data_IF_461022252210
#
_entry.id   IF_461022252210
#
_cell.length_a   1.000
_cell.length_b   1.000
_cell.length_c   1.000
_cell.angle_alpha   90.00
_cell.angle_beta   90.00
_cell.angle_gamma   90.00
#
_symmetry.space_group_name_H-M   'P 1'
#
loop_
_entity.id
_entity.type
_entity.pdbx_description
1 polymer ?
#
# COMPACT_ATOMS: atom_id res chain seq x y z
N UNK A 1 -0.23 -13.24 9.22
CA UNK A 1 -0.23 -12.17 8.12
C UNK A 1 0.08 -12.93 7.02
N UNK A 2 -0.84 -12.45 5.66
CA UNK A 2 -0.53 -12.46 4.61
C UNK A 2 -0.12 -11.28 3.36
N UNK A 3 0.48 -10.93 3.57
CA UNK A 3 0.65 -9.86 2.78
C UNK A 3 2.61 -9.38 2.79
N UNK A 4 2.89 -8.75 1.99
CA UNK A 4 4.09 -8.44 1.98
C UNK A 4 4.58 -7.13 1.86
N UNK A 5 5.39 -6.50 2.85
CA UNK A 5 6.28 -5.13 2.84
C UNK A 5 7.71 -5.14 2.50
N UNK A 6 8.11 -4.78 1.88
CA UNK A 6 9.82 -4.63 1.60
C UNK A 6 9.92 -3.98 3.23
N UNK A 7 11.10 -4.10 3.53
CA UNK A 7 12.01 -3.61 4.84
C UNK A 7 11.47 -1.71 4.77
N UNK A 8 12.07 -1.43 3.16
CA UNK A 8 12.13 -0.06 2.86
C UNK A 8 11.67 0.78 3.14
N UNK A 9 10.19 -0.21 2.90
CA UNK A 9 9.00 1.22 3.03
C UNK A 9 8.49 1.35 4.59
N UNK A 10 7.22 2.42 4.68
CA UNK A 10 6.91 2.58 5.79
C UNK A 10 5.31 2.58 6.23
N UNK A 11 4.74 1.87 6.93
CA UNK A 11 3.54 1.51 7.07
C UNK A 11 3.02 2.63 8.52
N UNK A 12 2.33 3.48 8.39
CA UNK A 12 1.44 3.97 9.83
C UNK A 12 0.90 3.19 10.05
N UNK A 13 0.67 4.12 11.53
CA UNK A 13 -0.34 2.86 12.66
C UNK A 13 -1.82 2.75 12.20
N UNK A 14 -2.77 2.19 12.11
CA UNK A 14 -3.51 1.85 11.70
C UNK A 14 -4.34 1.74 10.23
N UNK A 15 -3.22 1.32 9.51
CA UNK A 15 -3.51 0.81 8.03
C UNK A 15 -3.92 -0.39 8.40
N UNK A 16 -4.57 -0.96 7.01
CA UNK A 16 -4.89 -2.33 6.54
C UNK A 16 -4.29 -2.86 5.50
N UNK A 17 -4.38 -4.37 5.43
CA UNK A 17 -3.63 -4.56 4.17
C UNK A 17 -4.30 -5.74 4.04
N UNK A 18 -5.23 -6.00 2.90
CA UNK A 18 -5.27 -7.84 2.46
C UNK A 18 -4.36 -8.50 2.08
N UNK A 19 -4.86 -9.59 1.88
CA UNK A 19 -4.45 -10.92 1.85
C UNK A 19 -3.51 -10.93 0.67
N UNK A 20 -2.33 -11.18 0.14
CA UNK A 20 -1.92 -11.20 -1.06
C UNK A 20 -1.36 -10.03 -1.47
N UNK A 21 -1.24 -8.93 -0.59
CA UNK A 21 -0.97 -7.64 -1.66
C UNK A 21 0.54 -7.61 -1.25
N UNK A 22 1.09 -6.96 -2.14
CA UNK A 22 2.60 -6.62 -1.93
C UNK A 22 3.07 -5.46 -2.08
N UNK A 23 3.75 -5.21 -1.53
CA UNK A 23 4.46 -3.34 -1.53
C UNK A 23 5.57 -3.55 -1.48
N UNK A 24 6.23 -2.70 -2.63
CA UNK A 24 7.81 -2.92 -2.46
C UNK A 24 8.58 -2.07 -1.91
N UNK A 25 9.85 -1.41 -2.83
CA UNK A 25 10.63 -0.08 -2.09
C UNK A 25 10.10 0.64 -2.16
N UNK A 26 10.61 1.17 -0.86
CA UNK A 26 10.36 3.22 -1.00
C UNK A 26 8.65 3.46 -0.36
N UNK A 27 8.13 2.57 -0.42
CA UNK A 27 6.63 2.93 -0.25
C UNK A 27 6.08 4.17 0.98
N UNK A 28 5.32 4.47 0.86
CA UNK A 28 4.26 4.92 2.52
C UNK A 28 3.09 5.09 2.46
N UNK A 29 2.61 4.11 3.23
CA UNK A 29 1.25 4.16 3.10
C UNK A 29 0.77 4.46 4.46
N UNK A 30 0.15 5.94 4.24
CA UNK A 30 -0.39 6.84 5.67
C UNK A 30 -1.65 5.96 6.74
N UNK A 31 -1.81 6.67 7.54
CA UNK A 31 -2.58 6.47 8.10
C UNK A 31 -4.00 6.62 8.41
N UNK A 32 -4.76 5.27 8.67
CA UNK A 32 -6.16 5.38 7.92
C UNK A 32 -6.02 4.23 6.86
N UNK A 33 -5.18 4.28 5.67
CA UNK A 33 -5.05 3.72 4.55
C UNK A 33 -6.07 2.30 4.93
N UNK A 34 -6.84 1.68 3.79
CA UNK A 34 -7.47 0.63 3.71
C UNK A 34 -7.10 0.16 1.83
N UNK A 35 -5.81 -1.04 2.16
CA UNK A 35 -5.84 -1.54 0.72
C UNK A 35 -6.47 -3.09 1.03
N UNK A 36 -6.64 -3.50 -0.60
CA UNK A 36 -7.34 -4.75 -0.40
C UNK A 36 -6.67 -5.49 -0.91
N UNK A 37 -7.25 -6.52 -0.81
CA UNK A 37 -6.43 -8.16 -0.96
C UNK A 37 -5.62 -8.38 -2.70
N UNK A 38 -4.56 -8.87 -2.58
CA UNK A 38 -3.99 -9.36 -4.56
C UNK A 38 -3.92 -8.13 -5.12
N UNK A 39 -3.19 -7.02 -4.01
CA UNK A 39 -2.65 -5.34 -4.85
C UNK A 39 -1.24 -5.69 -5.11
N UNK A 40 -1.14 -4.89 -5.95
CA UNK A 40 0.51 -4.88 -5.95
C UNK A 40 1.02 -3.23 -6.31
N UNK A 41 2.02 -2.83 -5.27
CA UNK A 41 2.51 -1.58 -5.16
C UNK A 41 3.94 -1.35 -6.07
N UNK A 42 4.54 -0.77 -6.84
CA UNK A 42 5.42 -1.25 -7.26
C UNK A 42 6.62 -0.03 -6.19
N UNK A 43 7.53 0.22 -6.61
CA UNK A 43 8.54 1.20 -6.01
C UNK A 43 8.46 2.54 -5.38
N UNK A 44 8.45 3.26 -5.10
CA UNK A 44 8.22 5.15 -4.75
C UNK A 44 6.58 5.02 -4.58
N UNK A 45 5.82 4.40 -3.96
CA UNK A 45 4.35 4.51 -4.13
C UNK A 45 4.20 5.67 -2.65
N UNK A 46 2.77 6.51 -3.13
CA UNK A 46 2.57 6.99 -1.32
C UNK A 46 1.03 7.26 -1.59
N UNK A 47 0.84 6.24 -0.48
CA UNK A 47 -0.81 6.43 -0.12
C UNK A 47 -1.30 7.21 0.67
N UNK A 48 -1.96 8.32 0.63
CA UNK A 48 -2.16 9.35 1.57
C UNK A 48 -3.47 8.74 2.68
N UNK A 49 -3.30 9.43 3.48
CA UNK A 49 -4.33 9.01 5.28
C UNK A 49 -5.86 8.74 4.40
N UNK A 50 -6.27 7.54 4.50
CA UNK A 50 -7.73 7.45 4.92
C UNK A 50 -7.97 6.87 3.08
N UNK A 51 -7.05 6.92 2.11
CA UNK A 51 -7.25 6.56 1.09
C UNK A 51 -7.82 4.40 1.31
N UNK A 52 -8.88 4.18 0.27
CA UNK A 52 -9.34 3.04 0.05
C UNK A 52 -9.07 2.83 -1.25
N UNK A 53 -8.32 1.37 -1.55
CA UNK A 53 -7.82 1.09 -2.52
C UNK A 53 -8.85 -0.55 -2.63
N UNK A 54 -9.36 -0.86 -3.53
CA UNK A 54 -10.52 -2.01 -3.93
C UNK A 54 -8.54 -3.36 -3.95
N UNK A 55 -9.67 -4.75 -4.48
CA UNK A 55 -8.92 -5.56 -4.90
C UNK A 55 -8.34 -6.04 -5.76
N UNK A 56 -7.33 -6.28 -6.42
CA UNK A 56 -6.54 -6.68 -7.40
C UNK A 56 -5.91 -5.70 -7.94
N UNK A 57 -5.59 -4.10 -7.54
CA UNK A 57 -5.42 -3.27 -8.00
C UNK A 57 -3.61 -3.35 -7.93
N UNK A 58 -3.46 -3.06 -8.97
CA UNK A 58 -1.68 -2.57 -9.50
C UNK A 58 -1.59 -0.65 -9.40
N UNK A 59 -0.49 -0.86 -8.55
CA UNK A 59 -0.52 0.20 -8.66
C UNK A 59 1.52 0.49 -9.29
N UNK A 60 1.64 1.82 -10.24
CA UNK A 60 2.59 1.30 -10.91
C UNK A 60 4.18 2.14 -10.24
N UNK A 61 5.32 2.43 -10.54
CA UNK A 61 6.09 2.74 -9.54
C UNK A 61 5.84 4.69 -9.78
N UNK A 62 6.39 5.42 -8.69
CA UNK A 62 6.05 6.65 -8.31
C UNK A 62 4.86 7.49 -8.59
N UNK A 63 3.85 6.47 -8.01
CA UNK A 63 1.89 7.04 -7.98
C UNK A 63 2.20 7.58 -6.55
N UNK A 64 1.68 9.00 -6.82
CA UNK A 64 0.47 8.92 -5.24
C UNK A 64 -0.77 9.11 -5.23
N UNK A 65 -1.49 8.81 -4.70
CA UNK A 65 -2.75 8.46 -4.15
C UNK A 65 -3.20 8.95 -3.29
N UNK A 66 -4.32 9.99 -3.74
CA UNK A 66 -4.69 11.01 -2.89
C UNK A 66 -6.05 10.30 -2.61
N UNK A 67 -6.67 10.98 -1.40
CA UNK A 67 -8.11 10.84 -1.28
C UNK A 67 -8.54 11.47 -1.43
#
# INVERSE_FOLDING_TARGET
MNYFVHESSYIDDDVYIGEGTRIWHFCHVQKGARIGRECSMGQNVNISNNVRIGNYVKIQNNVSVYE
#
